data_IF_008278479785
#
_entry.id   IF_008278479785
#
_cell.length_a   1.000
_cell.length_b   1.000
_cell.length_c   1.000
_cell.angle_alpha   90.00
_cell.angle_beta   90.00
_cell.angle_gamma   90.00
#
_symmetry.space_group_name_H-M   'P 1'
#
loop_
_entity.id
_entity.type
_entity.pdbx_description
1 polymer ?
#
# COMPACT_ATOMS: atom_id res chain seq x y z
N UNK A 1 1.17 -17.16 29.19
CA UNK A 1 2.52 -17.80 28.32
C UNK A 1 2.05 -16.43 27.71
N UNK A 2 3.40 -15.72 26.72
CA UNK A 2 3.54 -14.76 25.70
C UNK A 2 3.43 -15.49 24.51
N UNK A 3 2.31 -14.64 23.52
CA UNK A 3 2.22 -14.98 22.66
C UNK A 3 3.66 -15.26 21.84
N UNK A 4 4.06 -16.06 20.79
CA UNK A 4 5.25 -16.11 20.12
C UNK A 4 5.04 -15.04 18.89
N UNK A 5 5.56 -14.08 18.35
CA UNK A 5 5.46 -13.24 17.09
C UNK A 5 5.72 -13.78 16.33
N UNK A 6 4.76 -13.34 14.54
CA UNK A 6 5.53 -14.31 14.08
C UNK A 6 6.53 -13.80 12.87
N UNK A 7 7.56 -13.60 12.61
CA UNK A 7 8.09 -12.89 11.85
C UNK A 7 7.96 -13.78 9.94
N UNK A 8 7.92 -12.74 9.37
CA UNK A 8 7.69 -12.84 8.25
C UNK A 8 8.96 -11.85 7.32
N UNK A 9 8.68 -12.91 6.40
CA UNK A 9 9.56 -12.15 5.11
C UNK A 9 8.89 -11.79 3.54
N UNK A 10 9.17 -10.29 2.79
CA UNK A 10 8.64 -10.37 1.87
C UNK A 10 9.87 -9.66 0.88
N UNK A 11 10.05 -10.39 0.02
CA UNK A 11 11.25 -9.75 -1.20
C UNK A 11 11.51 -10.97 -2.17
N UNK A 12 12.59 -10.39 -3.07
CA UNK A 12 12.90 -11.55 -3.94
C UNK A 12 13.65 -12.71 -3.54
N UNK A 13 13.01 -13.69 -2.87
CA UNK A 13 13.70 -14.69 -2.38
C UNK A 13 14.24 -16.02 -2.92
N UNK A 14 13.83 -15.69 -4.45
CA UNK A 14 13.99 -16.81 -5.43
C UNK A 14 15.14 -17.44 -5.64
N UNK A 15 16.48 -16.35 -5.51
CA UNK A 15 17.65 -17.09 -5.63
C UNK A 15 18.35 -17.70 -4.58
N UNK A 16 17.34 -17.39 -3.17
CA UNK A 16 18.04 -18.31 -2.01
C UNK A 16 17.44 -19.37 -1.97
N UNK A 17 16.51 -19.54 -2.21
CA UNK A 17 15.55 -20.91 -2.68
C UNK A 17 16.20 -21.89 -3.31
N UNK A 18 17.32 -21.25 -4.04
CA UNK A 18 18.13 -22.32 -4.47
C UNK A 18 19.21 -23.33 -3.45
N UNK A 19 19.53 -22.39 -2.42
CA UNK A 19 20.04 -22.92 -1.36
C UNK A 19 19.15 -23.55 -0.42
N UNK A 20 18.93 -24.63 0.04
CA UNK A 20 18.61 -25.57 0.81
C UNK A 20 18.50 -25.08 2.44
N UNK A 21 19.95 -24.61 2.57
CA UNK A 21 19.81 -24.73 4.01
C UNK A 21 19.85 -23.00 4.61
N UNK A 22 19.26 -21.95 3.73
CA UNK A 22 19.38 -20.74 3.64
C UNK A 22 17.96 -20.75 4.28
N UNK A 23 17.17 -21.30 4.08
CA UNK A 23 15.23 -21.53 4.78
C UNK A 23 15.61 -22.25 5.82
N UNK A 24 16.44 -22.81 6.40
CA UNK A 24 16.97 -23.22 7.86
C UNK A 24 17.43 -22.49 8.71
N UNK A 25 18.28 -21.65 8.51
CA UNK A 25 19.16 -20.71 9.06
C UNK A 25 18.01 -19.38 8.86
N UNK A 26 17.34 -18.82 8.36
CA UNK A 26 16.51 -18.15 8.47
C UNK A 26 15.44 -18.29 9.22
N UNK A 27 14.82 -19.63 9.82
CA UNK A 27 14.11 -19.83 10.69
C UNK A 27 14.53 -20.18 11.76
N UNK A 28 16.08 -20.77 12.15
CA UNK A 28 16.68 -21.12 13.31
C UNK A 28 17.50 -19.95 14.28
N UNK A 29 17.62 -18.53 12.86
CA UNK A 29 18.82 -18.06 13.67
C UNK A 29 17.09 -16.74 13.99
N UNK A 30 16.87 -16.33 13.27
CA UNK A 30 16.00 -15.08 13.18
C UNK A 30 14.46 -15.60 13.70
N UNK A 31 13.56 -17.00 13.20
CA UNK A 31 12.63 -17.06 13.91
C UNK A 31 12.12 -16.85 12.45
N UNK A 32 12.09 -17.19 11.41
CA UNK A 32 11.35 -16.77 10.29
C UNK A 32 10.07 -17.80 10.02
N UNK A 33 8.96 -17.26 9.94
CA UNK A 33 8.02 -18.23 10.06
C UNK A 33 7.43 -18.36 8.42
N UNK A 34 7.26 -17.18 7.79
CA UNK A 34 6.14 -16.97 6.40
C UNK A 34 7.16 -16.38 5.88
N UNK A 35 7.15 -16.76 4.13
CA UNK A 35 8.14 -15.83 3.00
C UNK A 35 6.65 -15.65 2.32
N UNK A 36 7.04 -13.76 1.45
CA UNK A 36 5.96 -13.51 0.71
C UNK A 36 7.10 -13.47 -0.67
N UNK A 37 7.28 -14.16 -1.46
CA UNK A 37 8.17 -14.00 -2.39
C UNK A 37 7.53 -13.02 -3.63
N UNK A 38 8.48 -11.77 -3.69
CA UNK A 38 8.46 -11.12 -4.45
C UNK A 38 8.94 -11.58 -6.22
N UNK A 39 8.36 -12.14 -6.57
CA UNK A 39 8.16 -12.74 -7.93
C UNK A 39 6.81 -12.54 -8.92
N UNK A 40 7.36 -12.59 -10.18
CA UNK A 40 6.15 -12.23 -11.17
C UNK A 40 4.57 -12.68 -10.74
N UNK A 41 4.45 -13.64 -9.99
CA UNK A 41 3.26 -13.82 -9.87
C UNK A 41 2.90 -12.72 -8.60
N UNK A 42 3.76 -12.78 -7.71
CA UNK A 42 3.57 -11.63 -6.16
C UNK A 42 3.55 -10.15 -6.40
N UNK A 43 4.37 -10.13 -7.84
CA UNK A 43 4.86 -8.59 -7.69
C UNK A 43 4.12 -7.26 -8.80
N UNK A 44 3.21 -6.64 -8.61
CA UNK A 44 2.57 -5.87 -9.37
C UNK A 44 1.15 -6.38 -10.28
N UNK A 45 1.93 -7.46 -10.94
CA UNK A 45 1.44 -7.65 -12.31
C UNK A 45 0.42 -8.85 -12.35
N UNK A 46 0.31 -9.79 -11.59
CA UNK A 46 0.31 -10.93 -12.28
C UNK A 46 0.34 -12.18 -11.54
N UNK A 47 -1.00 -13.17 -11.78
CA UNK A 47 -0.80 -14.41 -11.55
C UNK A 47 -0.11 -15.20 -12.73
N UNK A 48 0.91 -16.13 -12.49
CA UNK A 48 1.29 -16.98 -13.65
C UNK A 48 0.14 -17.80 -13.65
N UNK A 49 -0.66 -18.28 -14.73
CA UNK A 49 -1.91 -19.06 -14.89
C UNK A 49 -2.09 -20.06 -16.01
N UNK A 50 -2.69 -20.63 -16.38
CA UNK A 50 -2.68 -21.82 -17.62
C UNK A 50 -2.96 -20.08 -18.45
N UNK A 51 -2.54 -21.02 -20.04
CA UNK A 51 -2.50 -20.02 -21.71
C UNK A 51 -3.96 -19.85 -21.64
N UNK A 52 -5.08 -20.42 -20.98
CA UNK A 52 -6.49 -20.82 -21.10
C UNK A 52 -6.94 -19.52 -20.52
N UNK A 53 -6.62 -19.48 -19.48
CA UNK A 53 -7.36 -18.27 -18.63
C UNK A 53 -6.71 -16.79 -18.79
N UNK A 54 -5.38 -17.09 -19.24
CA UNK A 54 -5.07 -15.95 -19.78
C UNK A 54 -5.63 -15.03 -21.19
N UNK A 55 -6.12 -15.65 -21.94
CA UNK A 55 -6.67 -15.42 -23.18
C UNK A 55 -8.52 -15.39 -22.47
N UNK A 56 -8.98 -15.27 -21.74
CA UNK A 56 -10.56 -15.37 -20.87
C UNK A 56 -10.71 -13.83 -20.64
N UNK A 57 -9.23 -13.23 -20.10
CA UNK A 57 -8.85 -11.84 -19.51
C UNK A 57 -9.31 -10.74 -20.55
N UNK A 58 -9.59 -9.36 -20.04
CA UNK A 58 -9.94 -8.39 -21.02
C UNK A 58 -8.22 -7.47 -21.40
N UNK A 59 -7.24 -8.38 -20.91
CA UNK A 59 -6.17 -7.59 -21.47
C UNK A 59 -5.23 -8.97 -22.34
N UNK A 60 -4.86 -8.03 -23.06
CA UNK A 60 -4.12 -8.86 -24.20
C UNK A 60 -2.87 -8.34 -24.00
N UNK A 61 -1.56 -9.61 -24.19
CA UNK A 61 -0.42 -9.45 -23.27
C UNK A 61 0.05 -8.05 -23.36
N UNK A 62 0.49 -7.72 -22.07
CA UNK A 62 0.55 -6.08 -22.02
C UNK A 62 1.78 -5.80 -22.92
N UNK A 63 2.59 -6.31 -23.09
CA UNK A 63 4.00 -6.48 -23.87
C UNK A 63 3.36 -5.86 -25.01
N UNK A 64 2.21 -6.19 -25.65
CA UNK A 64 1.95 -5.47 -27.23
C UNK A 64 1.78 -4.01 -27.04
N UNK A 65 1.65 -3.36 -25.50
CA UNK A 65 0.90 -1.89 -25.54
C UNK A 65 2.68 -1.43 -24.92
N UNK A 66 3.76 -1.70 -25.31
CA UNK A 66 4.82 -1.02 -24.82
C UNK A 66 5.16 0.65 -25.45
N UNK A 67 4.47 0.85 -26.48
CA UNK A 67 3.98 2.08 -26.76
C UNK A 67 3.97 3.28 -26.02
N UNK A 68 2.73 2.85 -25.34
CA UNK A 68 1.89 3.24 -24.45
C UNK A 68 2.51 3.55 -22.58
N UNK A 69 3.46 2.18 -22.75
CA UNK A 69 4.16 2.51 -21.18
C UNK A 69 5.81 2.12 -21.49
N UNK A 70 6.35 2.99 -21.79
CA UNK A 70 8.26 2.22 -22.12
C UNK A 70 8.70 1.40 -21.03
N UNK A 71 8.56 1.23 -20.15
CA UNK A 71 9.24 1.02 -19.07
C UNK A 71 8.71 -0.98 -19.74
N UNK A 72 7.91 -1.06 -20.03
CA UNK A 72 7.53 -2.43 -20.63
C UNK A 72 8.53 -2.88 -21.33
N UNK A 73 9.18 -2.39 -22.54
CA UNK A 73 10.42 -2.37 -23.54
C UNK A 73 11.74 -2.86 -22.72
N UNK A 74 11.49 -2.04 -21.80
CA UNK A 74 12.90 -2.10 -21.16
C UNK A 74 12.93 -3.47 -19.89
N UNK A 75 11.79 -4.16 -20.09
CA UNK A 75 11.29 -5.65 -19.52
C UNK A 75 11.47 -5.29 -17.53
N UNK A 76 11.07 -4.06 -17.19
CA UNK A 76 10.71 -3.60 -16.20
C UNK A 76 9.54 -4.30 -15.59
N UNK A 77 9.26 -5.47 -14.99
CA UNK A 77 7.47 -5.96 -14.77
C UNK A 77 6.54 -5.20 -15.43
N UNK A 78 5.19 -6.05 -15.49
CA UNK A 78 4.22 -5.96 -16.38
C UNK A 78 3.67 -4.74 -15.33
N UNK A 79 2.75 -3.75 -16.01
CA UNK A 79 1.83 -2.43 -14.84
C UNK A 79 0.53 -2.93 -14.66
N UNK A 80 0.37 -4.39 -14.73
CA UNK A 80 -0.90 -5.06 -14.88
C UNK A 80 -1.01 -6.03 -13.65
N UNK A 81 -2.14 -5.61 -12.53
CA UNK A 81 -2.23 -6.91 -11.99
C UNK A 81 -3.19 -7.85 -12.40
N UNK A 82 -2.76 -8.91 -12.91
CA UNK A 82 -3.39 -10.26 -13.59
C UNK A 82 -2.89 -11.17 -13.77
N UNK A 83 -3.04 -11.77 -15.21
CA UNK A 83 -2.15 -12.86 -15.09
C UNK A 83 -1.41 -13.06 -16.43
N UNK A 84 -0.25 -13.65 -16.26
CA UNK A 84 0.84 -13.40 -17.28
C UNK A 84 0.89 -14.79 -17.86
N UNK A 85 0.78 -14.90 -19.23
CA UNK A 85 1.00 -16.17 -20.25
C UNK A 85 2.18 -16.60 -20.25
N UNK A 86 2.59 -17.71 -20.03
CA UNK A 86 4.27 -18.00 -20.33
C UNK A 86 5.23 -17.57 -19.24
N UNK A 87 4.77 -17.53 -17.86
CA UNK A 87 5.29 -17.20 -17.39
C UNK A 87 5.99 -18.61 -16.87
N UNK A 88 7.51 -18.54 -16.25
CA UNK A 88 8.27 -19.43 -15.85
C UNK A 88 8.05 -19.73 -14.20
N UNK A 89 7.21 -20.77 -14.00
CA UNK A 89 7.12 -20.99 -12.33
C UNK A 89 7.71 -21.68 -11.69
N UNK A 90 8.66 -22.28 -12.65
CA UNK A 90 9.89 -23.73 -12.00
C UNK A 90 10.49 -22.95 -10.39
N UNK A 91 10.66 -21.58 -10.60
CA UNK A 91 11.81 -21.33 -9.07
C UNK A 91 10.75 -20.84 -8.11
N UNK A 92 9.51 -20.57 -8.79
CA UNK A 92 8.00 -20.71 -7.37
C UNK A 92 7.93 -22.45 -6.44
N UNK A 93 7.94 -23.22 -7.55
CA UNK A 93 7.60 -24.42 -7.13
C UNK A 93 8.67 -24.91 -6.34
N UNK A 94 9.92 -24.63 -6.54
CA UNK A 94 11.22 -25.00 -5.84
C UNK A 94 11.10 -24.46 -4.68
N UNK A 95 10.76 -23.15 -4.31
CA UNK A 95 10.74 -22.54 -2.90
C UNK A 95 9.00 -23.34 -2.20
N UNK A 96 8.19 -23.31 -2.48
CA UNK A 96 7.30 -23.67 -2.16
C UNK A 96 7.77 -25.52 -1.79
N UNK A 97 7.98 -26.45 -2.28
CA UNK A 97 9.08 -27.54 -1.40
C UNK A 97 9.70 -27.32 -0.71
N UNK A 98 11.01 -26.73 -0.76
CA UNK A 98 12.22 -26.12 0.04
C UNK A 98 11.01 -25.83 1.58
N UNK A 99 10.75 -24.58 1.35
CA UNK A 99 9.50 -23.96 2.71
C UNK A 99 9.19 -25.54 3.47
N UNK A 100 8.26 -26.08 2.05
CA UNK A 100 7.33 -27.26 3.20
C UNK A 100 8.39 -28.00 4.15
N UNK A 101 9.58 -28.42 3.29
CA UNK A 101 10.34 -29.12 3.81
C UNK A 101 10.93 -28.49 5.49
N UNK A 102 10.87 -27.41 5.45
CA UNK A 102 11.30 -26.86 6.65
C UNK A 102 10.41 -26.03 7.58
N UNK A 103 8.93 -26.73 7.39
CA UNK A 103 7.94 -25.59 7.74
C UNK A 103 7.94 -24.14 7.97
N UNK A 104 8.27 -23.85 7.00
CA UNK A 104 7.69 -22.41 6.84
C UNK A 104 7.03 -22.08 5.65
N UNK A 105 5.77 -21.42 5.86
CA UNK A 105 5.18 -20.88 5.20
C UNK A 105 5.36 -20.09 3.73
N UNK A 106 4.74 -20.20 2.98
CA UNK A 106 4.73 -19.45 1.60
C UNK A 106 3.23 -18.96 1.15
N UNK A 107 3.03 -17.66 1.15
CA UNK A 107 1.74 -16.67 1.17
C UNK A 107 2.36 -16.31 -0.50
N UNK A 108 1.23 -16.28 -1.26
CA UNK A 108 1.65 -15.75 -2.40
C UNK A 108 1.04 -14.06 -2.04
N UNK A 109 2.17 -13.04 -2.78
CA UNK A 109 1.91 -11.11 -2.40
C UNK A 109 1.58 -10.57 -3.84
N UNK A 110 -0.05 -10.10 -4.06
CA UNK A 110 -0.41 -10.29 -5.20
C UNK A 110 -0.69 -8.79 -5.38
N UNK A 111 -0.31 -8.14 -6.52
CA UNK A 111 -0.53 -6.52 -6.50
C UNK A 111 -1.81 -6.81 -7.72
N UNK A 112 -2.80 -5.33 -7.12
CA UNK A 112 -4.12 -5.36 -7.57
C UNK A 112 -4.18 -3.72 -8.25
N UNK A 113 -4.70 -3.33 -8.55
CA UNK A 113 -5.51 -2.07 -9.00
C UNK A 113 -4.33 -0.78 -8.93
N UNK A 114 -3.42 -0.42 -8.34
CA UNK A 114 -2.65 0.80 -8.35
C UNK A 114 -1.75 1.02 -9.84
N UNK A 115 -2.05 -0.44 -10.49
CA UNK A 115 -0.77 -0.14 -11.75
C UNK A 115 -1.48 -0.55 -13.09
N UNK A 116 -1.21 -0.40 -14.18
CA UNK A 116 -1.89 -0.50 -14.98
C UNK A 116 -2.89 0.50 -15.47
N UNK A 117 -3.21 1.71 -15.30
CA UNK A 117 -4.43 2.42 -15.97
C UNK A 117 -3.56 3.52 -16.90
N UNK A 118 -2.29 3.35 -17.29
CA UNK A 118 -1.40 3.92 -18.16
C UNK A 118 -1.54 2.99 -19.24
N UNK A 119 -1.48 1.61 -19.18
CA UNK A 119 -1.16 0.41 -19.90
C UNK A 119 -2.43 0.32 -21.17
N UNK A 120 -3.49 0.52 -20.10
CA UNK A 120 -5.34 0.49 -20.25
C UNK A 120 -5.86 1.07 -20.09
N UNK A 121 -5.84 2.33 -20.62
CA UNK A 121 -6.30 3.68 -20.32
C UNK A 121 -8.21 3.96 -20.43
N UNK A 122 -8.31 2.83 -20.91
CA UNK A 122 -9.80 2.70 -20.99
C UNK A 122 -10.24 1.81 -19.89
N UNK A 123 -9.63 1.31 -18.79
CA UNK A 123 -9.95 0.81 -17.63
C UNK A 123 -9.34 1.47 -16.48
N UNK A 124 -8.47 2.73 -16.52
CA UNK A 124 -8.08 3.66 -15.60
C UNK A 124 -8.78 4.42 -14.54
N UNK A 125 -8.21 4.28 -13.47
CA UNK A 125 -9.24 5.56 -12.34
C UNK A 125 -9.23 6.78 -13.61
N UNK A 126 -10.19 7.30 -13.08
CA UNK A 126 -10.84 8.95 -13.43
C UNK A 126 -11.36 9.92 -12.46
N UNK A 127 -10.86 11.14 -12.72
CA UNK A 127 -11.65 12.06 -11.67
C UNK A 127 -12.53 12.28 -11.52
N UNK A 128 -13.27 13.27 -10.11
CA UNK A 128 -14.71 13.17 -10.28
C UNK A 128 -15.72 13.90 -11.83
N UNK A 129 -14.54 14.53 -12.67
CA UNK A 129 -15.64 15.13 -14.02
C UNK A 129 -15.01 13.86 -14.74
N UNK A 130 -14.41 12.62 -14.87
CA UNK A 130 -14.88 11.35 -15.72
C UNK A 130 -13.37 11.58 -16.31
N UNK A 131 -12.09 12.60 -16.21
CA UNK A 131 -11.25 12.83 -17.35
C UNK A 131 -10.17 12.38 -17.03
N UNK A 132 -9.04 11.58 -17.33
CA UNK A 132 -8.20 11.08 -17.24
C UNK A 132 -7.01 11.58 -15.79
N UNK A 133 -6.49 10.95 -15.07
CA UNK A 133 -5.69 11.13 -13.99
C UNK A 133 -4.45 11.74 -14.98
N UNK A 134 -3.90 12.97 -14.32
CA UNK A 134 -2.50 13.44 -14.77
C UNK A 134 -1.51 12.57 -15.03
N UNK A 135 -1.25 12.14 -15.75
CA UNK A 135 0.38 11.01 -16.47
C UNK A 135 1.66 11.89 -15.55
N UNK A 136 2.01 12.95 -14.99
CA UNK A 136 2.95 13.45 -14.37
C UNK A 136 2.75 12.92 -13.03
N UNK A 137 1.83 12.34 -12.11
CA UNK A 137 1.63 11.17 -11.26
C UNK A 137 1.96 9.97 -11.64
N UNK A 138 2.54 9.63 -12.72
CA UNK A 138 2.34 7.93 -13.16
C UNK A 138 3.50 7.02 -11.96
N UNK A 139 4.68 8.00 -11.49
CA UNK A 139 5.28 7.18 -10.85
C UNK A 139 5.09 6.88 -9.16
N UNK A 140 3.81 7.16 -9.11
CA UNK A 140 2.63 6.60 -7.78
C UNK A 140 1.68 5.71 -8.02
N UNK A 141 1.76 5.16 -9.64
CA UNK A 141 0.65 4.53 -9.82
C UNK A 141 -0.30 5.12 -10.72
N UNK A 142 -0.57 4.85 -11.56
CA UNK A 142 -2.07 5.10 -12.30
C UNK A 142 -2.49 3.94 -12.33
N UNK A 143 -3.64 3.92 -11.03
CA UNK A 143 -4.63 2.96 -11.19
C UNK A 143 -5.55 1.96 -12.45
N UNK A 144 -6.08 0.77 -11.99
CA UNK A 144 -7.31 0.91 -12.93
C UNK A 144 -8.25 0.88 -11.81
N UNK A 145 -9.61 0.92 -12.26
CA UNK A 145 -11.02 1.04 -11.49
C UNK A 145 -11.12 -0.07 -10.35
N UNK A 146 -10.92 0.17 -9.57
CA UNK A 146 -11.78 -1.15 -8.58
C UNK A 146 -12.97 -1.96 -8.80
N UNK A 147 -13.93 -0.64 -9.37
CA UNK A 147 -15.17 -0.95 -9.73
C UNK A 147 -15.83 -1.49 -10.77
N UNK A 148 -14.57 -1.52 -11.84
CA UNK A 148 -14.32 -2.51 -13.25
C UNK A 148 -14.73 -3.73 -12.98
N UNK A 149 -16.06 -4.38 -13.21
CA UNK A 149 -16.35 -5.94 -12.86
C UNK A 149 -15.57 -6.40 -14.01
N UNK A 150 -15.10 -6.25 -15.36
CA UNK A 150 -14.27 -7.20 -16.38
C UNK A 150 -12.68 -7.30 -15.22
N UNK A 151 -11.82 -6.55 -15.28
CA UNK A 151 -11.03 -6.19 -14.19
C UNK A 151 -11.20 -7.37 -12.47
N UNK A 152 -12.11 -7.21 -11.96
CA UNK A 152 -12.40 -7.89 -10.41
C UNK A 152 -12.66 -9.25 -10.99
N UNK A 153 -13.47 -9.69 -12.24
CA UNK A 153 -14.02 -10.71 -11.92
C UNK A 153 -12.42 -12.08 -12.69
N UNK A 154 -11.65 -10.91 -13.75
CA UNK A 154 -10.46 -11.47 -14.29
C UNK A 154 -9.59 -11.55 -13.00
N UNK A 155 -9.18 -10.87 -12.17
CA UNK A 155 -8.27 -10.62 -11.04
C UNK A 155 -8.83 -12.19 -9.77
N UNK A 156 -10.21 -12.03 -9.97
CA UNK A 156 -10.41 -13.41 -8.66
C UNK A 156 -10.37 -14.61 -9.60
N UNK A 157 -10.75 -14.46 -10.79
CA UNK A 157 -10.12 -15.55 -11.23
C UNK A 157 -8.80 -16.36 -11.60
N UNK A 158 -7.79 -15.23 -11.36
CA UNK A 158 -6.76 -15.39 -11.54
C UNK A 158 -6.22 -15.62 -10.08
N UNK A 159 -6.48 -15.30 -9.26
CA UNK A 159 -7.02 -15.67 -7.60
C UNK A 159 -6.81 -16.88 -7.45
N UNK A 160 -8.29 -17.59 -7.99
CA UNK A 160 -8.34 -19.36 -7.78
C UNK A 160 -7.63 -19.93 -8.02
N UNK A 161 -7.23 -19.32 -9.81
CA UNK A 161 -6.16 -20.55 -10.16
C UNK A 161 -4.87 -20.37 -9.63
N UNK A 162 -4.04 -19.17 -8.73
CA UNK A 162 -2.99 -19.76 -8.56
C UNK A 162 -3.12 -20.05 -6.76
N UNK A 163 -4.13 -19.97 -6.36
CA UNK A 163 -4.81 -20.78 -5.23
C UNK A 163 -4.93 -22.43 -5.42
N UNK A 164 -5.51 -22.82 -6.29
CA UNK A 164 -4.96 -24.13 -6.86
C UNK A 164 -4.43 -24.84 -7.21
N UNK A 165 -3.40 -24.07 -7.76
CA UNK A 165 -2.42 -24.86 -8.99
C UNK A 165 -0.98 -24.44 -7.72
N UNK A 166 -0.60 -23.63 -6.84
CA UNK A 166 0.26 -23.62 -5.91
C UNK A 166 -0.31 -24.04 -4.64
N UNK A 167 0.51 -24.62 -3.94
CA UNK A 167 0.42 -24.77 -2.65
C UNK A 167 0.97 -23.45 -1.69
N UNK A 168 0.13 -22.52 -1.72
CA UNK A 168 0.04 -21.63 -0.55
C UNK A 168 -0.61 -21.52 0.47
N UNK A 169 0.14 -21.19 1.27
CA UNK A 169 -0.65 -21.13 2.93
C UNK A 169 -0.93 -19.68 3.18
N UNK A 170 -1.20 -18.82 2.48
CA UNK A 170 -2.17 -17.75 2.50
C UNK A 170 -1.71 -16.77 1.70
N UNK A 171 -2.32 -15.39 1.60
CA UNK A 171 -2.24 -14.35 0.35
C UNK A 171 -2.16 -12.92 1.23
N UNK A 172 -1.50 -12.38 1.01
CA UNK A 172 -0.74 -11.08 0.80
C UNK A 172 -0.87 -10.23 -0.50
N UNK A 173 -2.21 -9.11 -0.06
CA UNK A 173 -2.50 -8.16 -1.67
C UNK A 173 -1.94 -7.36 -1.27
N UNK A 174 -0.95 -6.75 -1.97
CA UNK A 174 -0.07 -5.69 -2.65
C UNK A 174 -1.15 -4.11 -3.16
N UNK A 175 -0.86 -2.93 -2.97
CA UNK A 175 -1.13 -2.21 -4.49
C UNK A 175 -3.02 -2.04 -4.21
N UNK A 176 -3.77 -2.59 -3.18
CA UNK A 176 -5.42 -2.93 -3.10
C UNK A 176 -5.88 -1.25 -2.36
N UNK A 177 -5.41 -0.57 -3.48
CA UNK A 177 -6.02 1.04 -2.99
C UNK A 177 -6.06 2.20 -4.09
N UNK A 178 -6.98 2.74 -3.77
CA UNK A 178 -6.81 4.14 -5.08
C UNK A 178 -5.51 4.45 -5.43
N UNK A 179 -5.46 5.88 -5.65
CA UNK A 179 -3.96 6.56 -5.99
C UNK A 179 -3.45 6.24 -4.32
N UNK A 180 -2.16 6.93 -4.68
CA UNK A 180 -1.33 6.74 -3.86
C UNK A 180 -1.40 7.91 -2.96
N UNK A 181 -1.29 8.60 -1.79
CA UNK A 181 -1.40 10.12 -0.97
C UNK A 181 -0.90 11.12 -1.71
N UNK A 182 0.39 10.87 -2.16
CA UNK A 182 1.47 11.75 -2.75
C UNK A 182 0.28 12.17 -3.91
N UNK A 183 -0.07 11.68 -4.56
CA UNK A 183 -0.94 11.85 -5.85
C UNK A 183 -2.16 13.25 -5.76
N UNK A 184 -1.86 13.87 -5.66
CA UNK A 184 -3.15 15.04 -5.29
C UNK A 184 -3.99 15.28 -6.31
N UNK A 185 -3.86 14.95 -7.62
CA UNK A 185 -5.05 14.41 -8.21
C UNK A 185 -5.83 13.03 -7.99
N UNK A 186 -5.38 12.16 -7.73
CA UNK A 186 -5.52 11.45 -7.51
C UNK A 186 -6.62 10.81 -6.41
N UNK A 187 -6.01 12.09 -5.43
CA UNK A 187 -7.13 12.03 -4.27
C UNK A 187 -8.41 12.35 -4.66
N UNK A 188 -8.94 12.96 -5.74
CA UNK A 188 -10.49 13.14 -6.08
C UNK A 188 -11.11 11.56 -7.16
N UNK A 189 -10.08 10.71 -7.15
CA UNK A 189 -10.30 9.48 -8.11
C UNK A 189 -11.39 8.07 -7.38
N UNK A 190 -12.03 7.38 -7.59
CA UNK A 190 -12.29 7.08 -9.08
C UNK A 190 -13.63 7.68 -9.18
N UNK A 191 -13.70 8.97 -9.59
CA UNK A 191 -15.18 9.58 -10.08
C UNK A 191 -16.13 8.75 -11.62
N UNK A 192 -15.10 7.62 -12.02
CA UNK A 192 -16.02 7.39 -13.02
C UNK A 192 -17.21 6.13 -12.88
N UNK A 193 -18.75 6.18 -13.91
CA UNK A 193 -19.76 5.64 -13.77
C UNK A 193 -19.74 4.68 -12.76
N UNK A 194 -18.88 3.55 -13.20
CA UNK A 194 -18.85 2.44 -12.21
C UNK A 194 -18.84 2.80 -10.66
N UNK A 195 -17.63 3.38 -9.99
CA UNK A 195 -17.93 3.38 -8.76
C UNK A 195 -18.85 4.67 -8.62
N UNK A 196 -19.68 5.39 -9.20
CA UNK A 196 -20.87 6.13 -9.04
C UNK A 196 -21.50 4.95 -8.94
N UNK A 197 -22.13 4.17 -9.23
CA UNK A 197 -23.11 3.31 -9.23
C UNK A 197 -22.85 2.43 -7.60
N UNK A 198 -21.97 1.92 -7.79
CA UNK A 198 -21.30 1.08 -6.57
C UNK A 198 -21.57 2.14 -5.47
N UNK A 199 -20.64 3.49 -5.24
CA UNK A 199 -21.10 4.09 -4.10
C UNK A 199 -22.49 4.47 -3.55
N UNK A 200 -23.25 4.63 -4.69
CA UNK A 200 -25.01 4.72 -4.74
C UNK A 200 -25.42 3.24 -3.74
N UNK A 201 -24.67 2.26 -4.51
CA UNK A 201 -25.07 1.01 -3.51
C UNK A 201 -24.73 0.38 -2.25
N UNK A 202 -23.82 1.13 -2.24
CA UNK A 202 -23.29 1.60 -0.79
C UNK A 202 -24.15 2.61 -0.13
N UNK A 203 -25.13 2.87 -0.52
CA UNK A 203 -26.00 4.19 0.39
C UNK A 203 -25.75 5.28 0.15
N UNK A 204 -24.37 5.96 -0.95
CA UNK A 204 -23.95 7.05 -0.62
C UNK A 204 -24.84 7.51 -1.83
N UNK A 205 -24.92 9.43 -1.37
CA UNK A 205 -25.26 10.35 -2.59
C UNK A 205 -24.22 10.91 -3.01
N UNK A 206 -23.51 10.03 -4.29
CA UNK A 206 -22.50 10.03 -4.56
C UNK A 206 -22.48 11.62 -5.83
N UNK A 207 -23.59 11.99 -5.90
CA UNK A 207 -23.99 13.38 -6.78
C UNK A 207 -23.67 14.41 -5.39
N UNK A 208 -24.03 14.31 -4.80
CA UNK A 208 -23.80 15.66 -3.27
C UNK A 208 -22.36 15.49 -2.96
N UNK A 209 -21.65 14.09 -3.08
CA UNK A 209 -20.35 14.28 -2.39
C UNK A 209 -19.71 14.58 -3.55
N UNK A 210 -19.96 14.42 -5.15
CA UNK A 210 -19.12 15.18 -6.57
C UNK A 210 -19.27 16.50 -6.18
N UNK A 211 -20.22 17.03 -6.21
CA UNK A 211 -20.42 18.95 -6.15
C UNK A 211 -19.82 18.79 -4.61
N UNK A 212 -19.77 18.78 -3.40
CA UNK A 212 -19.39 18.96 -2.39
C UNK A 212 -17.75 18.99 -2.76
N UNK A 213 -17.38 17.99 -3.05
CA UNK A 213 -15.69 18.11 -3.83
C UNK A 213 -15.00 18.89 -4.94
N UNK A 214 -16.40 19.51 -5.60
CA UNK A 214 -15.83 20.35 -6.63
C UNK A 214 -15.46 21.74 -6.15
N UNK A 215 -16.74 22.22 -4.92
CA UNK A 215 -16.57 23.07 -4.23
C UNK A 215 -15.25 23.12 -3.33
N UNK A 216 -14.84 22.31 -2.20
CA UNK A 216 -13.73 22.19 -2.14
C UNK A 216 -12.53 22.39 -2.50
N UNK A 217 -12.80 21.85 -3.80
CA UNK A 217 -11.26 22.51 -4.72
C UNK A 217 -11.62 23.81 -4.89
N UNK A 218 -12.75 24.24 -5.60
CA UNK A 218 -13.10 25.53 -5.78
C UNK A 218 -12.57 26.69 -4.26
N UNK A 219 -13.16 25.94 -3.26
CA UNK A 219 -12.70 27.16 -2.14
C UNK A 219 -11.12 26.97 -1.64
N UNK A 220 -10.15 26.08 -2.07
CA UNK A 220 -9.07 26.06 -1.95
C UNK A 220 -8.17 27.27 -3.19
N UNK A 221 -8.43 27.35 -4.06
CA UNK A 221 -8.62 28.57 -5.04
C UNK A 221 -8.51 29.70 -4.64
N UNK A 222 -9.53 29.77 -3.69
CA UNK A 222 -9.85 31.27 -3.05
C UNK A 222 -9.02 31.64 -1.86
N UNK A 223 -8.53 30.72 -1.35
CA UNK A 223 -7.51 30.94 -0.27
C UNK A 223 -6.22 32.04 -0.54
N UNK A 224 -5.91 32.92 0.50
CA UNK A 224 -4.68 33.80 0.26
C UNK A 224 -3.54 33.22 1.24
N UNK A 225 -2.90 33.45 1.22
CA UNK A 225 -1.45 33.07 2.38
C UNK A 225 -1.57 33.77 3.63
N UNK A 226 -2.54 35.09 3.34
CA UNK A 226 -2.85 36.11 5.30
C UNK A 226 -3.63 35.10 5.64
N UNK A 227 -4.69 33.87 5.09
CA UNK A 227 -5.69 33.23 5.89
C UNK A 227 -4.47 32.01 6.14
N UNK A 228 -4.07 31.20 5.35
CA UNK A 228 -3.00 30.39 6.13
C UNK A 228 -1.99 30.49 7.35
N UNK A 229 -1.21 31.80 6.54
CA UNK A 229 -0.43 32.06 7.51
C UNK A 229 -1.00 32.14 9.08
N UNK A 230 -2.24 32.97 9.17
CA UNK A 230 -2.73 33.42 10.18
C UNK A 230 -3.25 31.95 10.85
N UNK A 231 -3.71 30.93 10.19
CA UNK A 231 -3.68 30.03 10.61
C UNK A 231 -3.11 29.01 11.47
N UNK A 232 -1.85 28.92 10.84
CA UNK A 232 -0.43 28.03 11.06
C UNK A 232 -0.07 28.99 12.47
N UNK A 233 -0.38 29.96 12.44
CA UNK A 233 -0.17 30.74 13.83
C UNK A 233 -0.41 30.65 15.20
N UNK A 234 -1.89 30.02 14.93
CA UNK A 234 -2.67 29.71 15.32
C UNK A 234 -2.70 27.94 15.59
N UNK A 235 -1.96 27.53 15.42
CA UNK A 235 -1.53 25.98 15.86
C UNK A 235 -2.79 25.27 14.95
N UNK A 236 -3.25 25.34 13.72
CA UNK A 236 -4.53 24.58 12.95
C UNK A 236 -4.72 23.21 13.56
N UNK A 237 -5.90 22.80 13.43
CA UNK A 237 -6.20 21.35 13.55
C UNK A 237 -7.05 20.94 12.08
N UNK A 238 -6.87 19.25 11.75
CA UNK A 238 -7.76 19.10 10.49
C UNK A 238 -9.23 19.78 10.24
N UNK A 239 -9.71 20.23 11.18
CA UNK A 239 -11.08 20.72 11.45
C UNK A 239 -11.45 22.40 10.65
N UNK A 240 -9.74 22.67 11.10
CA UNK A 240 -9.86 24.41 10.93
C UNK A 240 -9.37 24.37 9.71
N UNK A 241 -8.82 23.54 9.36
CA UNK A 241 -8.42 23.70 7.65
C UNK A 241 -9.67 23.31 6.93
N UNK A 242 -10.41 22.55 7.36
CA UNK A 242 -11.57 22.23 6.72
C UNK A 242 -12.83 22.81 6.65
N UNK A 243 -12.65 23.33 7.71
CA UNK A 243 -14.11 24.38 7.89
C UNK A 243 -13.69 26.02 6.87
N UNK A 244 -12.38 26.04 6.42
CA UNK A 244 -11.33 27.18 6.03
C UNK A 244 -11.80 27.09 4.92
N UNK A 245 -11.50 25.50 4.11
CA UNK A 245 -12.05 25.56 2.88
C UNK A 245 -13.74 25.18 2.84
N UNK A 246 -14.34 25.27 3.35
CA UNK A 246 -15.70 25.65 3.59
C UNK A 246 -16.59 23.74 2.49
N UNK A 247 -15.61 22.91 3.17
CA UNK A 247 -15.83 21.84 2.60
C UNK A 247 -15.49 20.57 3.55
N UNK A 248 -15.65 19.73 4.56
CA UNK A 248 -15.29 18.79 5.06
C UNK A 248 -16.19 17.38 5.22
N UNK A 249 -17.37 17.58 5.39
CA UNK A 249 -18.01 16.58 5.04
C UNK A 249 -18.44 15.74 4.00
N UNK A 250 -18.02 16.43 2.97
CA UNK A 250 -17.95 15.43 1.56
C UNK A 250 -16.95 14.95 1.57
N UNK A 251 -16.05 15.53 1.50
CA UNK A 251 -14.35 14.89 1.47
C UNK A 251 -14.17 13.64 2.51
N UNK A 252 -14.84 13.64 3.69
CA UNK A 252 -14.38 12.53 4.49
C UNK A 252 -15.55 11.40 3.88
N UNK A 253 -16.75 11.82 3.42
CA UNK A 253 -17.67 10.41 2.81
C UNK A 253 -16.99 10.19 1.59
N UNK A 254 -16.34 10.72 1.07
CA UNK A 254 -15.79 10.29 0.34
C UNK A 254 -14.68 9.43 0.34
N UNK A 255 -13.69 9.57 1.03
CA UNK A 255 -12.41 8.93 1.54
C UNK A 255 -13.38 7.50 1.89
N UNK A 256 -14.65 7.69 2.88
CA UNK A 256 -14.66 6.44 3.41
C UNK A 256 -15.72 5.87 2.01
N UNK A 257 -16.31 6.35 1.28
CA UNK A 257 -17.22 5.18 0.36
C UNK A 257 -15.97 4.58 -0.76
N UNK A 258 -15.06 4.99 -0.91
CA UNK A 258 -13.50 4.72 -1.38
C UNK A 258 -13.34 3.45 -1.01
N UNK A 259 -12.96 3.66 0.44
CA UNK A 259 -12.83 2.42 1.15
C UNK A 259 -13.50 1.18 1.68
N UNK A 260 -14.74 1.39 1.51
CA UNK A 260 -16.15 0.84 1.45
C UNK A 260 -15.86 -0.09 0.46
N UNK A 261 -15.84 0.32 -1.11
CA UNK A 261 -15.92 -0.07 -2.13
C UNK A 261 -14.38 -1.20 -2.33
N UNK A 262 -12.86 -0.59 -2.00
CA UNK A 262 -12.31 -1.35 -1.60
C UNK A 262 -12.44 -2.47 -0.91
N UNK A 263 -12.86 -2.64 0.62
CA UNK A 263 -13.14 -3.46 1.49
C UNK A 263 -14.59 -4.34 1.14
N UNK A 264 -15.00 -3.96 0.27
CA UNK A 264 -16.19 -4.86 -0.44
C UNK A 264 -15.24 -5.88 -1.37
N UNK A 265 -14.68 -5.57 -2.02
CA UNK A 265 -13.86 -5.98 -3.23
C UNK A 265 -12.59 -7.11 -2.39
N UNK A 266 -12.05 -6.43 -1.43
CA UNK A 266 -11.27 -7.34 -0.71
C UNK A 266 -11.69 -8.89 0.09
N UNK A 267 -12.91 -8.50 0.33
CA UNK A 267 -13.86 -9.84 0.75
C UNK A 267 -14.84 -10.57 -0.29
N UNK A 268 -14.74 -10.00 -0.94
CA UNK A 268 -15.01 -11.07 -2.50
C UNK A 268 -13.93 -12.15 -3.02
N UNK A 269 -13.19 -11.23 -2.62
CA UNK A 269 -11.96 -12.01 -3.17
C UNK A 269 -11.23 -13.24 -2.67
N UNK A 270 -11.33 -12.76 -0.77
CA UNK A 270 -10.73 -13.76 0.36
C UNK A 270 -11.99 -14.95 0.42
N UNK A 271 -13.67 -14.39 0.20
CA UNK A 271 -14.56 -15.76 -0.05
C UNK A 271 -14.28 -16.66 -1.19
N UNK A 272 -13.83 -15.90 -2.31
CA UNK A 272 -14.06 -16.26 -3.81
C UNK A 272 -12.47 -17.78 -3.78
N UNK A 273 -11.36 -17.53 -2.73
CA UNK A 273 -10.02 -18.15 -2.63
C UNK A 273 -10.72 -19.16 -1.51
N UNK A 274 -11.23 -19.15 -0.39
CA UNK A 274 -11.38 -19.61 0.52
C UNK A 274 -13.17 -21.09 0.09
N UNK A 275 -13.72 -20.25 -0.57
CA UNK A 275 -14.52 -21.20 -1.50
C UNK A 275 -13.92 -22.25 -2.20
N UNK A 276 -12.62 -21.82 -3.27
CA UNK A 276 -12.37 -22.65 -4.14
C UNK A 276 -11.20 -23.53 -3.31
N UNK A 277 -10.60 -23.39 -2.47
CA UNK A 277 -8.91 -24.06 -1.48
C UNK A 277 -9.60 -24.47 0.16
N UNK A 278 -10.33 -24.00 0.74
CA UNK A 278 -10.78 -23.88 2.08
C UNK A 278 -10.21 -22.39 2.72
N UNK A 279 -10.35 -22.72 4.15
CA UNK A 279 -9.97 -21.15 4.41
C UNK A 279 -8.31 -20.75 4.48
N UNK A 280 -8.21 -19.82 4.18
CA UNK A 280 -6.44 -19.44 4.19
C UNK A 280 -6.61 -17.91 4.57
N UNK A 281 -5.25 -17.80 5.52
CA UNK A 281 -5.02 -16.54 5.46
C UNK A 281 -5.21 -15.18 4.53
N UNK A 282 -5.68 -14.05 4.55
CA UNK A 282 -5.50 -13.46 3.37
C UNK A 282 -5.89 -11.70 3.63
N UNK A 283 -4.87 -11.18 3.54
CA UNK A 283 -4.69 -9.33 3.92
C UNK A 283 -4.02 -8.78 3.45
N UNK A 284 -3.82 -7.72 3.37
CA UNK A 284 -2.99 -6.58 2.75
C UNK A 284 -1.79 -5.56 3.36
N UNK A 285 -1.62 -4.96 2.89
CA UNK A 285 -0.49 -4.04 2.38
C UNK A 285 -1.18 -2.94 2.66
N UNK A 286 -1.04 -2.11 3.45
CA UNK A 286 -1.88 -0.56 4.03
C UNK A 286 -0.79 0.44 3.98
N UNK A 287 -1.66 1.53 3.70
CA UNK A 287 -0.54 2.86 4.56
C UNK A 287 -0.82 3.23 5.75
N UNK A 288 0.20 4.23 6.11
CA UNK A 288 0.14 4.80 7.90
C UNK A 288 -1.14 4.83 7.88
N UNK A 289 -1.35 4.49 9.17
CA UNK A 289 -3.01 5.55 9.63
C UNK A 289 -2.81 6.58 9.10
N UNK A 290 -2.08 7.50 9.74
CA UNK A 290 -2.01 9.45 9.66
C UNK A 290 -2.19 9.55 8.11
N UNK A 291 -1.99 8.60 6.72
CA UNK A 291 -2.38 8.83 5.61
C UNK A 291 -3.54 7.69 4.37
N UNK A 292 -3.89 6.53 5.43
CA UNK A 292 -4.50 5.86 5.07
C UNK A 292 -5.65 5.61 4.08
N UNK A 293 -6.63 6.69 4.92
CA UNK A 293 -7.68 6.82 4.26
C UNK A 293 -7.30 7.50 3.04
N UNK A 294 -6.34 8.20 2.97
CA UNK A 294 -6.21 8.75 1.81
C UNK A 294 -6.21 7.59 0.46
N UNK A 295 -5.69 6.42 0.52
CA UNK A 295 -5.31 5.54 -0.39
C UNK A 295 -6.92 4.66 -0.83
N UNK A 296 -7.57 5.00 -0.03
CA UNK A 296 -8.81 4.14 0.44
C UNK A 296 -8.28 2.84 1.25
N UNK A 297 -8.17 2.94 2.12
CA UNK A 297 -7.39 2.02 3.81
C UNK A 297 -8.65 2.77 4.37
N UNK A 298 -9.26 1.85 5.37
CA UNK A 298 -10.25 2.40 6.31
C UNK A 298 -10.12 1.20 7.48
N UNK A 299 -8.96 0.73 8.15
CA UNK A 299 -8.72 -0.29 9.11
C UNK A 299 -10.03 -0.86 9.59
N UNK A 300 -11.25 -0.34 10.01
CA UNK A 300 -12.16 -0.82 10.40
C UNK A 300 -13.33 -1.42 9.69
N UNK A 301 -13.38 -0.95 8.24
CA UNK A 301 -14.03 -1.39 7.08
C UNK A 301 -13.22 -2.62 6.56
N UNK A 302 -11.92 -2.89 6.77
CA UNK A 302 -11.04 -3.42 5.95
C UNK A 302 -11.05 -5.33 6.96
N UNK A 303 -11.72 -5.13 8.10
CA UNK A 303 -11.96 -6.46 8.70
C UNK A 303 -12.90 -7.32 7.72
N UNK A 304 -14.19 -7.15 7.31
CA UNK A 304 -14.96 -7.32 6.69
C UNK A 304 -14.04 -8.40 5.25
N UNK A 305 -12.66 -7.93 5.02
CA UNK A 305 -12.16 -8.48 4.10
C UNK A 305 -10.76 -9.12 4.01
N UNK A 306 -10.23 -9.01 5.38
CA UNK A 306 -9.21 -8.98 6.05
C UNK A 306 -8.85 -9.69 7.38
N UNK A 307 -7.88 -10.64 7.45
CA UNK A 307 -7.60 -11.47 8.50
C UNK A 307 -6.28 -11.03 9.31
N UNK A 308 -5.60 -9.80 8.79
CA UNK A 308 -4.35 -9.22 9.02
C UNK A 308 -4.24 -8.02 8.08
N UNK A 309 -3.39 -7.79 8.54
CA UNK A 309 -2.69 -6.32 8.08
C UNK A 309 -1.53 -5.90 8.32
N UNK A 310 -0.56 -5.31 7.41
CA UNK A 310 0.60 -4.80 7.53
C UNK A 310 1.28 -3.65 8.00
N UNK A 311 0.22 -2.64 7.65
CA UNK A 311 0.18 -1.44 8.65
C UNK A 311 0.92 -0.80 7.35
N UNK A 312 1.84 -0.56 6.81
CA UNK A 312 2.99 -0.13 6.04
C UNK A 312 2.43 0.27 4.46
N UNK A 313 3.96 0.72 3.60
CA UNK A 313 3.78 0.98 1.92
C UNK A 313 4.37 -0.34 1.78
N UNK A 314 3.94 -0.91 0.55
CA UNK A 314 4.76 -2.30 -0.44
C UNK A 314 6.18 -1.67 -0.32
N UNK A 315 6.78 -0.57 0.27
CA UNK A 315 8.02 0.02 0.04
C UNK A 315 8.59 -0.68 1.35
N UNK A 316 8.23 -1.20 2.01
CA UNK A 316 9.10 -1.61 3.69
C UNK A 316 9.28 -0.66 4.39
N UNK A 317 8.35 -1.30 5.49
CA UNK A 317 9.01 -0.49 7.00
C UNK A 317 9.06 1.02 7.27
N UNK A 318 10.40 1.16 7.65
CA UNK A 318 10.87 2.57 7.95
C UNK A 318 11.04 3.56 6.54
N UNK A 319 11.70 2.88 5.72
CA UNK A 319 11.78 3.38 4.52
C UNK A 319 10.10 3.84 3.55
N UNK A 320 9.26 3.20 3.75
CA UNK A 320 8.54 3.68 3.03
C UNK A 320 7.54 4.51 3.92
N UNK A 321 7.79 4.53 5.27
CA UNK A 321 7.22 5.52 6.37
C UNK A 321 7.99 7.22 6.02
N UNK A 322 9.42 6.97 5.26
CA UNK A 322 10.07 7.88 5.48
C UNK A 322 9.42 8.61 4.22
N UNK A 323 9.23 7.79 2.76
CA UNK A 323 9.13 7.80 2.07
C UNK A 323 7.52 8.81 1.83
N UNK A 324 6.14 8.66 2.75
CA UNK A 324 5.22 8.85 3.11
C UNK A 324 5.41 10.22 3.40
N UNK A 325 6.05 10.55 4.48
CA UNK A 325 6.93 11.83 4.60
C UNK A 325 7.28 13.21 3.73
N UNK A 326 8.48 11.70 2.82
CA UNK A 326 8.81 12.58 1.92
C UNK A 326 8.48 13.31 0.49
N UNK A 327 7.77 12.42 0.30
CA UNK A 327 6.86 12.05 -0.62
C UNK A 327 5.63 12.79 -1.17
N UNK A 328 5.13 12.41 0.73
CA UNK A 328 3.90 13.54 0.29
C UNK A 328 4.14 14.97 0.61
N UNK A 329 5.40 15.42 1.43
CA UNK A 329 5.30 16.80 1.47
C UNK A 329 5.89 17.35 -0.13
N UNK A 330 6.74 16.51 -1.17
CA UNK A 330 7.69 16.63 -2.00
C UNK A 330 6.25 17.02 -3.27
N UNK A 331 5.42 16.48 -3.17
CA UNK A 331 3.88 16.53 -4.00
C UNK A 331 3.08 17.67 -3.53
N UNK A 332 3.05 17.51 -2.28
CA UNK A 332 1.57 18.52 -1.85
C UNK A 332 2.06 19.71 -1.60
N UNK A 333 3.10 20.05 -1.02
CA UNK A 333 3.45 21.86 -0.65
C UNK A 333 3.69 22.22 -2.30
N UNK A 334 4.41 21.80 -3.34
CA UNK A 334 4.37 22.66 -4.65
C UNK A 334 3.03 22.75 -5.03
N UNK A 335 1.95 21.60 -4.88
CA UNK A 335 0.60 21.99 -4.96
C UNK A 335 0.15 22.77 -4.66
N UNK A 336 0.20 23.23 -3.39
CA UNK A 336 -0.29 24.24 -2.32
C UNK A 336 -0.43 25.38 -2.59
N UNK A 337 1.34 25.69 -3.16
CA UNK A 337 2.12 26.88 -3.48
C UNK A 337 1.48 27.37 -4.49
N UNK A 338 1.31 26.17 -6.12
CA UNK A 338 0.62 26.78 -7.23
C UNK A 338 -1.09 26.95 -7.12
N UNK A 339 -1.53 26.43 -6.02
CA UNK A 339 -2.84 27.01 -5.84
C UNK A 339 -3.65 28.17 -5.01
N UNK A 340 -2.58 28.32 -3.88
CA UNK A 340 -3.42 29.12 -3.06
C UNK A 340 -1.94 30.41 -3.26
N UNK A 341 -2.38 31.73 -3.54
CA UNK A 341 -1.09 33.02 -4.13
C UNK A 341 -0.79 33.35 -2.87
N UNK A 342 0.75 33.92 -3.47
CA UNK A 342 1.53 33.77 -2.87
C UNK A 342 2.30 32.81 -1.61
N UNK A 343 1.63 31.98 -1.62
CA UNK A 343 2.06 31.07 -0.47
C UNK A 343 3.40 30.09 -0.52
N UNK A 344 4.36 30.35 0.53
CA UNK A 344 5.74 29.81 0.59
C UNK A 344 5.81 28.40 1.04
N UNK A 345 6.73 27.63 0.66
CA UNK A 345 7.18 26.77 0.71
C UNK A 345 7.23 25.91 2.10
N UNK A 346 7.89 26.72 3.00
CA UNK A 346 8.03 26.72 4.66
C UNK A 346 6.73 26.60 5.13
N UNK A 347 5.85 27.71 4.60
CA UNK A 347 4.28 27.76 5.27
C UNK A 347 3.57 26.48 4.85
N UNK A 348 3.42 26.18 3.42
CA UNK A 348 2.85 24.91 2.55
C UNK A 348 3.20 23.72 3.61
N UNK A 349 4.95 23.74 3.92
CA UNK A 349 5.24 22.41 4.68
C UNK A 349 4.84 22.35 6.01
N UNK A 350 4.55 23.13 6.60
CA UNK A 350 4.48 23.71 8.15
C UNK A 350 2.49 22.80 8.49
N UNK A 351 2.30 23.25 7.38
CA UNK A 351 0.85 22.87 7.12
C UNK A 351 0.67 21.95 6.90
N UNK A 352 1.46 20.85 6.27
CA UNK A 352 0.99 19.84 5.61
C UNK A 352 1.44 19.14 6.94
N UNK A 353 2.80 19.12 7.63
CA UNK A 353 2.85 18.57 8.89
C UNK A 353 2.11 18.39 9.78
N UNK A 354 1.59 19.52 10.18
CA UNK A 354 0.29 19.80 11.05
C UNK A 354 -0.69 18.51 10.59
N UNK A 355 -1.41 19.11 9.42
CA UNK A 355 -2.45 18.63 9.00
C UNK A 355 -2.43 16.53 9.64
N UNK A 356 -1.03 16.57 9.23
CA UNK A 356 -0.66 15.09 9.69
C UNK A 356 0.01 14.19 10.64
N UNK A 357 -0.31 15.43 11.53
CA UNK A 357 -0.07 15.48 13.00
C UNK A 357 1.94 14.95 12.93
N UNK A 358 2.62 15.44 12.44
CA UNK A 358 4.16 15.41 12.47
C UNK A 358 4.71 16.42 12.57
N UNK A 359 4.12 17.82 12.66
CA UNK A 359 4.73 19.22 13.16
C UNK A 359 5.93 19.39 14.65
N UNK A 360 5.68 18.28 15.48
CA UNK A 360 6.25 17.61 17.03
C UNK A 360 7.58 16.99 16.16
N UNK A 361 8.02 16.75 15.10
CA UNK A 361 9.08 15.81 14.71
C UNK A 361 10.16 16.79 14.38
N UNK A 362 10.37 18.16 14.15
CA UNK A 362 11.17 19.13 13.98
C UNK A 362 11.63 18.95 12.45
N UNK A 363 10.81 18.70 11.56
CA UNK A 363 11.07 18.55 10.80
C UNK A 363 11.63 19.85 9.45
N UNK A 364 12.54 19.66 8.53
CA UNK A 364 12.66 20.78 7.90
C UNK A 364 11.90 21.32 6.90
N UNK A 365 11.54 22.77 6.85
CA UNK A 365 10.93 23.32 6.15
C UNK A 365 10.96 24.04 4.66
N UNK A 366 11.78 23.25 4.40
CA UNK A 366 12.01 23.14 2.79
C UNK A 366 12.21 21.74 2.39
N UNK A 367 11.90 21.70 1.10
CA UNK A 367 12.19 20.51 0.14
C UNK A 367 13.80 20.05 0.35
N UNK A 368 14.31 20.94 -0.10
CA UNK A 368 15.89 20.47 0.05
C UNK A 368 16.23 19.98 1.38
N UNK A 369 16.21 20.62 2.39
CA UNK A 369 16.49 19.74 3.86
C UNK A 369 15.88 18.91 4.37
N UNK A 370 14.68 18.43 3.78
CA UNK A 370 14.15 17.54 4.33
C UNK A 370 14.73 16.35 3.00
N UNK A 371 15.00 16.46 2.10
CA UNK A 371 15.46 15.07 1.37
C UNK A 371 17.26 15.23 1.91
N UNK A 372 18.06 16.23 2.41
CA UNK A 372 19.33 16.06 3.54
C UNK A 372 19.04 15.11 4.63
N UNK A 373 17.84 15.74 5.33
CA UNK A 373 17.81 15.62 6.74
C UNK A 373 17.70 13.87 7.08
N UNK A 374 18.40 13.33 8.63
CA UNK A 374 18.52 12.67 8.86
C UNK A 374 16.84 12.08 9.72
N UNK A 375 16.42 12.08 8.99
CA UNK A 375 14.59 11.64 10.23
C UNK A 375 14.67 10.82 11.08
N UNK A 376 13.78 11.58 12.21
CA UNK A 376 13.44 10.45 12.88
C UNK A 376 12.67 9.21 12.79
N UNK A 377 13.22 8.83 12.37
CA UNK A 377 12.47 7.28 11.91
C UNK A 377 11.77 6.34 12.59
N UNK A 378 12.74 6.40 14.30
CA UNK A 378 11.66 5.61 14.65
C UNK A 378 10.67 5.73 15.45
N UNK A 379 10.74 7.25 15.74
CA UNK A 379 9.44 7.54 16.68
C UNK A 379 8.65 8.20 15.59
N UNK A 380 8.50 8.46 14.41
CA UNK A 380 7.55 8.30 13.25
C UNK A 380 6.75 7.18 12.96
N UNK A 381 7.74 5.76 13.58
CA UNK A 381 7.46 4.39 12.95
C UNK A 381 6.93 3.88 14.38
N UNK A 382 6.99 4.37 15.39
CA UNK A 382 6.49 3.77 16.73
C UNK A 382 5.11 4.50 16.81
N UNK A 383 5.08 6.17 16.55
CA UNK A 383 3.80 6.80 16.90
C UNK A 383 3.04 6.34 15.48
N UNK A 384 2.93 5.87 14.35
CA UNK A 384 2.12 5.27 13.36
C UNK A 384 2.45 3.64 13.84
N UNK A 385 2.66 2.68 14.60
CA UNK A 385 2.26 2.06 14.58
C UNK A 385 1.14 2.06 15.83
N UNK A 386 1.38 2.63 16.86
CA UNK A 386 0.66 3.01 18.12
C UNK A 386 -1.23 3.52 17.60
N UNK A 387 -1.37 4.42 16.04
CA UNK A 387 -2.00 4.73 15.73
C UNK A 387 -3.14 3.77 14.88
N UNK A 388 -1.75 2.86 14.19
CA UNK A 388 -2.50 1.28 13.69
C UNK A 388 -3.08 0.39 14.71
N UNK A 389 -2.44 0.29 15.97
CA UNK A 389 -3.29 -0.56 16.95
C UNK A 389 -4.23 -0.02 17.66
N UNK A 390 -4.40 1.42 17.37
CA UNK A 390 -5.69 1.92 18.09
C UNK A 390 -6.97 1.87 16.89
N UNK A 391 -6.43 2.24 16.15
CA UNK A 391 -7.86 2.27 14.93
C UNK A 391 -7.98 1.32 14.03
N UNK A 392 -7.44 -0.34 14.10
CA UNK A 392 -7.70 -1.69 13.57
C UNK A 392 -8.37 -2.28 14.55
N UNK A 393 -9.20 -3.07 14.18
CA UNK A 393 -10.36 -3.83 14.66
C UNK A 393 -9.15 -4.75 15.54
N UNK A 394 -9.47 -5.16 16.72
CA UNK A 394 -8.85 -6.28 17.74
C UNK A 394 -8.77 -7.57 17.38
N UNK A 395 -9.48 -8.13 16.29
CA UNK A 395 -9.40 -9.24 15.49
C UNK A 395 -8.57 -9.21 14.59
N UNK A 396 -7.92 -8.19 13.71
CA UNK A 396 -7.14 -8.49 12.65
C UNK A 396 -5.52 -8.46 13.65
N UNK A 397 -5.06 -9.47 12.58
CA UNK A 397 -3.69 -9.47 12.72
C UNK A 397 -2.72 -8.22 12.85
N UNK A 398 -1.79 -7.91 13.40
CA UNK A 398 -0.93 -6.62 12.94
C UNK A 398 0.32 -7.27 12.94
N UNK A 399 0.88 -7.36 11.43
CA UNK A 399 2.37 -7.08 11.55
C UNK A 399 2.91 -5.88 10.65
N UNK A 400 3.38 -4.97 11.08
CA UNK A 400 4.02 -3.52 10.44
C UNK A 400 5.30 -4.19 10.04
N UNK A 401 6.00 -3.48 8.27
CA UNK A 401 6.52 -3.66 8.04
C UNK A 401 8.16 -3.36 8.60
N UNK A 402 9.28 -4.34 8.71
CA UNK A 402 10.67 -3.57 9.41
C UNK A 402 11.63 -3.48 8.24
N UNK A 403 12.10 -2.31 7.78
CA UNK A 403 13.46 -1.93 7.11
C UNK A 403 14.77 -2.44 7.83
N UNK A 404 14.64 -3.83 7.93
CA UNK A 404 16.03 -4.51 8.20
C UNK A 404 18.15 -3.89 7.89
N UNK A 405 17.49 -3.23 6.52
CA UNK A 405 18.33 -2.87 6.03
C UNK A 405 19.05 -2.07 6.74
N UNK A 406 18.68 -1.08 8.18
CA UNK A 406 18.80 -0.26 8.84
C UNK A 406 19.95 -0.52 9.90
N UNK A 407 20.56 0.33 10.69
CA UNK A 407 21.48 0.17 11.30
C UNK A 407 20.89 -0.72 12.36
N UNK A 408 21.81 -1.69 13.43
CA UNK A 408 21.14 -2.24 14.21
C UNK A 408 20.42 -1.67 15.24
N UNK A 409 20.95 -0.92 15.67
CA UNK A 409 20.15 -0.22 16.83
C UNK A 409 18.62 0.37 16.52
N UNK A 410 18.64 1.24 15.26
CA UNK A 410 17.53 1.70 14.71
C UNK A 410 16.80 0.24 14.20
N UNK A 411 17.21 -0.87 13.52
CA UNK A 411 16.14 -1.98 13.36
C UNK A 411 15.47 -2.42 14.94
N UNK A 412 16.54 -2.46 16.03
CA UNK A 412 16.18 -2.58 17.32
C UNK A 412 14.81 -1.45 18.11
N UNK A 413 15.08 -0.42 17.83
CA UNK A 413 14.02 0.94 18.22
C UNK A 413 13.10 0.15 17.40
N UNK A 414 12.86 -0.22 16.26
CA UNK A 414 11.81 -0.63 15.20
C UNK A 414 10.97 -1.72 16.17
N UNK A 415 11.62 -3.28 16.21
CA UNK A 415 11.36 -4.05 17.13
C UNK A 415 10.25 -3.79 18.31
N UNK A 416 11.11 -2.99 19.32
CA UNK A 416 10.63 -2.75 19.96
C UNK A 416 9.62 -1.69 20.47
N UNK A 417 9.25 -1.13 19.16
CA UNK A 417 8.26 -0.31 18.81
C UNK A 417 6.67 -1.36 18.66
N UNK A 418 7.23 -2.19 17.89
CA UNK A 418 6.37 -3.78 17.30
C UNK A 418 5.78 -4.35 18.79
N UNK A 419 6.69 -4.50 20.29
CA UNK A 419 6.35 -4.98 20.82
C UNK A 419 5.63 -4.19 22.27
N UNK A 420 5.70 -2.76 22.05
CA UNK A 420 5.53 -2.05 22.35
C UNK A 420 3.87 -1.84 22.51
N UNK A 421 3.43 -2.19 21.45
CA UNK A 421 1.94 -2.03 20.80
C UNK A 421 1.39 -2.93 20.66
N UNK A 422 1.90 -4.14 21.31
CA UNK A 422 1.37 -5.53 21.31
C UNK A 422 0.99 -6.14 19.75
N UNK A 423 1.72 -5.82 19.39
CA UNK A 423 1.28 -6.30 17.43
C UNK A 423 1.82 -8.05 17.15
N UNK A 424 0.93 -8.85 16.50
CA UNK A 424 0.88 -10.00 16.05
C UNK A 424 2.52 -10.63 15.37
N UNK A 425 3.26 -9.76 14.44
CA UNK A 425 4.41 -9.76 14.71
C UNK A 425 4.81 -8.57 13.87
N UNK A 426 6.01 -9.11 12.57
CA UNK A 426 6.59 -7.99 12.22
C UNK A 426 6.88 -8.55 10.66
N UNK A 427 6.69 -7.84 9.78
CA UNK A 427 7.18 -8.11 8.37
C UNK A 427 7.97 -7.37 7.71
N UNK A 428 9.47 -8.47 7.50
CA UNK A 428 10.82 -8.13 7.34
C UNK A 428 10.61 -7.78 5.66
N UNK A 429 11.56 -6.66 5.24
CA UNK A 429 11.71 -6.19 3.85
C UNK A 429 13.45 -5.68 4.17
N UNK A 430 13.90 -6.53 2.82
CA UNK A 430 15.28 -6.44 2.71
C UNK A 430 15.62 -7.06 1.37
N UNK A 431 17.14 -6.51 0.88
CA UNK A 431 17.55 -7.21 -0.70
C UNK A 431 17.79 -8.47 -0.46
N UNK A 432 17.43 -9.85 -1.63
CA UNK A 432 17.72 -10.56 -1.90
C UNK A 432 19.65 -11.09 -1.91
N UNK A 433 20.25 -10.04 -1.68
CA UNK A 433 21.89 -10.28 -1.90
C UNK A 433 22.63 -11.43 -0.97
N UNK A 434 23.18 -12.25 -1.09
CA UNK A 434 24.04 -12.84 0.04
C UNK A 434 24.67 -11.60 1.09
N UNK A 435 25.26 -10.89 0.88
CA UNK A 435 25.26 -9.17 1.80
C UNK A 435 23.87 -9.15 2.70
N UNK A 436 23.03 -8.85 2.00
CA UNK A 436 22.02 -8.81 2.72
C UNK A 436 21.22 -9.35 3.88
N UNK A 437 21.14 -10.74 2.88
CA UNK A 437 20.68 -12.09 3.86
C UNK A 437 21.67 -12.26 5.60
N UNK A 438 23.22 -12.33 4.88
CA UNK A 438 23.64 -12.37 5.63
C UNK A 438 24.04 -11.29 6.82
N UNK A 439 24.05 -9.76 6.90
CA UNK A 439 23.61 -8.86 7.89
C UNK A 439 22.53 -9.26 8.59
N UNK A 440 21.64 -9.74 7.88
CA UNK A 440 20.01 -9.84 8.55
C UNK A 440 19.63 -10.98 9.93
N UNK A 441 21.03 -12.08 9.27
CA UNK A 441 21.33 -13.37 9.79
C UNK A 441 21.76 -13.33 11.48
N UNK A 442 22.81 -11.72 11.72
CA UNK A 442 23.47 -11.15 12.34
C UNK A 442 22.33 -10.28 13.34
N UNK A 443 21.14 -10.16 12.80
CA UNK A 443 20.46 -9.13 14.06
C UNK A 443 19.92 -10.62 14.97
N UNK A 444 19.61 -10.18 16.26
CA UNK A 444 18.62 -11.14 17.43
C UNK A 444 17.46 -10.80 17.12
N UNK A 445 16.97 -10.74 15.76
CA UNK A 445 15.52 -10.28 15.86
C UNK A 445 14.49 -11.66 16.35
N UNK A 446 14.77 -12.43 16.49
CA UNK A 446 13.88 -13.46 17.60
C UNK A 446 13.76 -13.01 18.50
N UNK A 447 14.64 -12.72 19.49
CA UNK A 447 15.14 -12.09 20.92
C UNK A 447 14.60 -10.60 21.07
N UNK A 448 14.69 -9.79 19.96
CA UNK A 448 14.12 -8.31 19.93
C UNK A 448 12.30 -8.15 20.21
N UNK A 449 12.04 -8.98 19.21
CA UNK A 449 10.43 -9.34 18.87
C UNK A 449 9.58 -10.63 20.36
N UNK A 450 10.30 -10.86 20.82
CA UNK A 450 9.76 -12.14 21.71
C UNK A 450 10.18 -10.97 23.49
N UNK A 451 10.68 -10.24 23.53
CA UNK A 451 11.02 -9.11 24.83
C UNK A 451 10.06 -8.50 25.49
#
# INVERSE_FOLDING_TARGET
>A
MKKKRRIWFCGGIEQAAAQPDLLVRLRDEIGLTTIMPESPICHTSGFATSDELAKRGPFEDWRSRADLYPRIAEGIYPPVAGIISGFDDTPLKKLIESAQKTGIEVWGHIGLWSYGGDVYPEYAMRDIEGEPLDMRYKQWGIGLCPCRKEINDWTRDGLIDAAQRYALDGFCVDHARYAAPANVHGLFACGCAHCQREGVALGYDVARLCDGLRHFRQSLKTLDRRKISRMIAHQPNLWDFLNLCEGGAELLEWFRMRAGLLAARMAEFRDAINKATGTKPFGSDVFPPSVALLGGHDYTAWQQGADYLTGGSSFGGVVGWATMVTNLAGEWAPALCRTIDELQEDEALALIYRLFGYEDFDLPLTLAGLQEAQLPLPEIFAREVGKLKTVADPNIGLHPPLSVSAAPDIVKALCEAVVDNECDGAMLTFGATEEAIESVLQLDLAQWLDS
#
